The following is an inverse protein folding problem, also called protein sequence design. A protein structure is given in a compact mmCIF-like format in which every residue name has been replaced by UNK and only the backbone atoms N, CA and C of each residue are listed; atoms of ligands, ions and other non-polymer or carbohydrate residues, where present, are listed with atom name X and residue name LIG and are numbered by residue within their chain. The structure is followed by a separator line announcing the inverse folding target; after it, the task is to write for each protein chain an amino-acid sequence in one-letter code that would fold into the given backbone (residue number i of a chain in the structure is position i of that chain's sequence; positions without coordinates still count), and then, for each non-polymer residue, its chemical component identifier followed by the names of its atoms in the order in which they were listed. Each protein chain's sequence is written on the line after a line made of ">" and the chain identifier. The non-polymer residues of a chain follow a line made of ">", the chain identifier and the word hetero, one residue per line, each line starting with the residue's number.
data_IF_634226757144
#
_entry.id   IF_634226757144
#
_cell.length_a   1.000
_cell.length_b   1.000
_cell.length_c   1.000
_cell.angle_alpha   90.00
_cell.angle_beta   90.00
_cell.angle_gamma   90.00
#
_symmetry.space_group_name_H-M   'P 1'
#
loop_
_entity.id
_entity.type
_entity.pdbx_description
1 polymer ?
#
# COMPACT_ATOMS: atom_id res chain seq x y z
N UNK A 1 -55.67 10.88 27.68
CA UNK A 1 -54.41 10.43 26.56
C UNK A 1 -53.37 9.44 27.65
N UNK A 2 -53.10 8.48 26.86
CA UNK A 2 -52.66 7.63 27.01
C UNK A 2 -51.09 8.17 27.58
N UNK A 3 -50.80 7.23 28.53
CA UNK A 3 -49.21 7.42 29.07
C UNK A 3 -48.27 7.00 28.44
N UNK A 4 -47.98 7.67 27.28
CA UNK A 4 -46.96 7.33 25.46
C UNK A 4 -45.62 7.80 26.04
N UNK A 5 -44.70 6.53 26.00
CA UNK A 5 -43.17 6.34 26.58
C UNK A 5 -42.53 7.71 25.83
N UNK A 6 -41.42 8.25 26.17
CA UNK A 6 -41.14 9.64 25.48
C UNK A 6 -39.64 9.16 24.88
N UNK A 7 -39.69 9.72 23.27
CA UNK A 7 -38.30 8.64 22.69
C UNK A 7 -37.72 10.31 22.13
N UNK A 8 -36.41 10.05 21.79
CA UNK A 8 -35.46 10.99 21.38
C UNK A 8 -35.44 11.48 19.76
N UNK A 9 -35.07 12.44 19.31
CA UNK A 9 -34.81 12.52 18.00
C UNK A 9 -33.99 11.75 16.66
N UNK A 10 -33.23 10.42 17.80
CA UNK A 10 -32.45 9.32 17.94
C UNK A 10 -32.49 8.34 18.39
N UNK A 11 -32.80 7.29 18.35
CA UNK A 11 -33.38 5.94 19.04
C UNK A 11 -32.23 4.63 18.40
N UNK A 12 -31.54 3.74 19.30
CA UNK A 12 -31.25 2.47 18.92
C UNK A 12 -32.62 1.46 18.79
N UNK A 13 -32.13 1.07 17.67
CA UNK A 13 -33.23 -0.33 17.71
C UNK A 13 -32.58 -2.04 17.52
N UNK A 14 -33.25 -2.78 17.53
CA UNK A 14 -32.81 -4.07 17.37
C UNK A 14 -33.32 -4.88 17.00
N UNK A 15 -33.10 -5.76 16.19
CA UNK A 15 -33.69 -6.76 15.14
C UNK A 15 -33.35 -8.24 15.51
N UNK A 16 -33.66 -9.08 16.17
CA UNK A 16 -33.61 -10.04 16.57
C UNK A 16 -33.85 -10.91 15.12
N UNK A 17 -34.86 -10.94 14.26
CA UNK A 17 -35.14 -11.68 13.78
C UNK A 17 -34.53 -11.68 12.06
N UNK A 18 -33.21 -10.28 12.44
CA UNK A 18 -32.43 -10.05 11.21
C UNK A 18 -31.16 -10.31 11.53
N UNK A 19 -30.99 -10.64 12.61
CA UNK A 19 -29.73 -10.86 12.93
C UNK A 19 -29.27 -9.08 13.02
N UNK A 20 -29.75 -8.12 13.25
CA UNK A 20 -28.87 -6.73 13.62
C UNK A 20 -29.01 -6.39 14.98
N UNK A 21 -27.85 -6.60 15.94
CA UNK A 21 -28.09 -6.42 17.11
C UNK A 21 -28.19 -5.05 17.92
N UNK A 22 -27.89 -4.18 16.90
CA UNK A 22 -28.05 -2.69 17.69
C UNK A 22 -27.58 -1.75 15.79
N UNK A 23 -28.76 -1.15 15.96
CA UNK A 23 -28.81 -0.18 15.06
C UNK A 23 -29.69 1.16 15.12
N UNK A 24 -28.69 2.77 14.37
CA UNK A 24 -29.08 3.93 15.12
C UNK A 24 -29.83 4.05 13.97
N UNK A 25 -31.27 4.80 14.35
CA UNK A 25 -32.66 5.11 13.65
C UNK A 25 -32.81 6.85 14.31
N UNK A 26 -32.87 7.21 12.79
CA UNK A 26 -33.19 8.94 12.74
C UNK A 26 -34.87 9.01 13.06
N UNK A 27 -35.35 9.30 14.29
CA UNK A 27 -36.67 9.32 14.41
C UNK A 27 -37.30 10.49 13.41
N UNK A 28 -37.95 10.11 12.47
CA UNK A 28 -38.82 10.52 11.58
C UNK A 28 -40.52 10.58 11.19
N UNK A 29 -40.93 11.88 11.83
CA UNK A 29 -42.48 11.46 12.24
C UNK A 29 -42.87 12.17 10.88
N UNK A 30 -42.67 12.76 9.44
CA UNK A 30 -42.81 12.81 7.96
C UNK A 30 -42.50 11.74 7.37
N UNK A 31 -41.79 10.90 7.85
CA UNK A 31 -42.14 9.68 6.83
C UNK A 31 -43.30 8.92 7.20
N UNK A 32 -43.73 8.27 6.49
CA UNK A 32 -45.02 7.30 7.10
C UNK A 32 -44.11 5.96 7.27
N UNK A 33 -43.43 5.58 6.67
CA UNK A 33 -43.73 4.14 7.17
C UNK A 33 -41.64 4.16 7.11
N UNK A 34 -41.48 3.32 7.95
CA UNK A 34 -39.98 3.44 8.15
C UNK A 34 -38.82 2.74 7.05
N UNK A 35 -38.03 2.72 7.32
CA UNK A 35 -36.89 2.72 6.05
C UNK A 35 -35.37 2.15 6.87
N UNK A 36 -35.17 1.24 6.31
CA UNK A 36 -33.47 0.76 6.38
C UNK A 36 -32.76 0.92 5.19
N UNK A 37 -31.33 0.70 5.90
CA UNK A 37 -30.31 0.11 4.52
C UNK A 37 -30.41 -1.13 3.72
N UNK A 38 -30.68 -1.25 2.91
CA UNK A 38 -30.26 -2.36 2.20
C UNK A 38 -29.42 -2.53 0.71
N UNK A 39 -28.63 -3.27 0.58
CA UNK A 39 -28.31 -3.92 -0.54
C UNK A 39 -28.03 -5.04 -1.25
N UNK A 40 -27.53 -5.63 -2.50
CA UNK A 40 -28.06 -6.91 -2.89
C UNK A 40 -29.63 -7.56 -2.36
N UNK A 41 -30.31 -6.58 -3.00
CA UNK A 41 -32.11 -7.27 -2.46
C UNK A 41 -31.72 -8.10 -3.76
N UNK A 42 -32.65 -9.23 -3.04
CA UNK A 42 -33.08 -10.26 -3.79
C UNK A 42 -34.34 -11.33 -3.83
N UNK A 43 -35.13 -11.66 -4.72
CA UNK A 43 -36.93 -11.93 -4.70
C UNK A 43 -36.46 -13.31 -4.08
N UNK A 44 -37.16 -14.32 -3.52
CA UNK A 44 -36.58 -15.63 -3.18
C UNK A 44 -37.82 -16.28 -3.29
N UNK A 45 -38.68 -17.08 -3.84
CA UNK A 45 -39.64 -17.92 -3.68
C UNK A 45 -39.23 -19.29 -2.64
N UNK A 46 -40.06 -19.13 -1.13
CA UNK A 46 -40.14 -20.35 -0.85
C UNK A 46 -41.40 -20.84 -0.30
N UNK A 47 -42.10 -22.12 -1.48
CA UNK A 47 -43.12 -22.80 -1.22
C UNK A 47 -44.12 -21.30 -2.13
N UNK A 48 -45.25 -20.95 -1.65
CA UNK A 48 -46.28 -20.13 -2.07
C UNK A 48 -45.97 -18.67 -1.01
N UNK A 49 -44.77 -18.24 -0.63
CA UNK A 49 -44.58 -16.54 -0.20
C UNK A 49 -43.26 -16.51 -0.54
N UNK A 50 -43.53 -15.11 -0.72
CA UNK A 50 -41.97 -14.45 -1.41
C UNK A 50 -41.65 -13.74 -0.39
N UNK A 51 -40.36 -14.03 -0.28
CA UNK A 51 -39.09 -13.42 0.67
C UNK A 51 -38.64 -12.72 -0.07
N UNK A 52 -37.40 -12.17 0.64
CA UNK A 52 -36.90 -10.90 0.30
C UNK A 52 -34.81 -11.00 0.86
N UNK A 53 -34.31 -11.82 0.31
CA UNK A 53 -32.74 -11.39 0.87
C UNK A 53 -32.13 -10.38 0.45
N UNK A 54 -31.72 -9.57 1.61
CA UNK A 54 -30.93 -8.24 1.19
C UNK A 54 -29.38 -8.35 2.31
N UNK A 55 -28.73 -7.49 2.05
CA UNK A 55 -27.93 -7.14 3.27
C UNK A 55 -27.58 -5.79 3.64
N UNK A 56 -27.43 -6.01 4.66
CA UNK A 56 -28.16 -4.03 5.70
C UNK A 56 -26.44 -4.19 6.29
N UNK A 57 -25.98 -2.80 6.56
CA UNK A 57 -24.58 -2.25 6.84
C UNK A 57 -25.24 -1.72 7.96
N UNK A 58 -25.41 -1.90 9.49
CA UNK A 58 -26.12 -1.45 9.88
C UNK A 58 -25.11 -0.10 10.92
N UNK A 59 -24.07 -0.12 10.90
CA UNK A 59 -22.83 1.02 11.16
C UNK A 59 -22.55 1.98 10.18
N UNK A 60 -22.97 3.36 10.77
CA UNK A 60 -22.44 4.34 9.68
C UNK A 60 -20.80 4.85 9.76
N UNK A 61 -20.30 4.07 10.33
CA UNK A 61 -18.37 4.58 10.17
C UNK A 61 -18.03 3.29 10.13
N UNK A 62 -18.70 2.15 9.80
CA UNK A 62 -18.06 0.93 9.51
C UNK A 62 -18.97 -0.01 8.50
N UNK A 63 -18.68 0.34 7.31
CA UNK A 63 -19.22 -0.67 6.18
C UNK A 63 -18.87 -1.88 6.14
N UNK A 64 -17.70 -2.01 6.86
CA UNK A 64 -17.36 -3.59 6.42
C UNK A 64 -18.14 -4.88 7.14
N UNK A 65 -19.11 -4.37 8.12
CA UNK A 65 -19.96 -5.62 8.80
C UNK A 65 -21.23 -5.61 8.05
N UNK A 66 -21.40 -6.04 7.18
CA UNK A 66 -22.28 -6.61 6.09
C UNK A 66 -23.18 -7.49 6.99
N UNK A 67 -24.50 -7.94 7.09
CA UNK A 67 -25.62 -8.70 7.77
C UNK A 67 -26.44 -8.68 6.92
N UNK A 68 -26.09 -10.30 6.30
CA UNK A 68 -27.38 -10.95 5.48
C UNK A 68 -28.39 -11.14 5.94
N UNK A 69 -29.34 -10.66 5.28
CA UNK A 69 -30.36 -10.68 5.96
C UNK A 69 -32.13 -11.38 5.29
N UNK A 70 -32.88 -11.90 5.51
CA UNK A 70 -33.69 -12.46 5.29
C UNK A 70 -35.34 -12.56 6.20
N UNK A 71 -36.12 -11.65 4.94
CA UNK A 71 -37.37 -11.45 5.40
C UNK A 71 -38.80 -11.73 4.63
N UNK A 72 -40.14 -12.05 5.11
CA UNK A 72 -40.98 -12.13 4.28
C UNK A 72 -41.53 -10.56 3.49
N UNK A 73 -41.52 -10.64 2.10
CA UNK A 73 -41.76 -9.55 1.31
C UNK A 73 -43.37 -9.39 1.54
N UNK A 74 -43.86 -8.38 2.12
CA UNK A 74 -45.21 -8.06 2.31
C UNK A 74 -46.12 -7.02 1.47
N UNK A 75 -45.52 -6.49 0.88
CA UNK A 75 -45.80 -5.25 0.11
C UNK A 75 -44.58 -4.53 -1.28
N UNK A 76 -44.93 -3.98 -1.72
CA UNK A 76 -44.09 -3.21 -2.88
C UNK A 76 -44.85 -1.38 -2.75
N UNK A 77 -44.28 -0.31 -2.72
CA UNK A 77 -44.26 0.82 -1.83
C UNK A 77 -43.68 1.69 -2.58
N UNK A 78 -44.76 2.28 -3.43
CA UNK A 78 -43.77 3.99 -4.13
C UNK A 78 -43.62 5.09 -3.08
N UNK A 79 -42.24 5.43 -2.83
CA UNK A 79 -41.64 6.18 -2.23
C UNK A 79 -41.46 7.41 -2.92
N UNK A 80 -41.67 8.47 -2.65
CA UNK A 80 -41.46 9.77 -3.00
C UNK A 80 -40.27 10.15 -1.90
N UNK A 81 -38.84 10.83 -2.37
CA UNK A 81 -37.70 10.90 -1.30
C UNK A 81 -38.03 12.48 -1.47
N UNK A 82 -37.25 13.25 -0.54
CA UNK A 82 -37.61 14.50 0.05
C UNK A 82 -36.51 15.61 -1.49
N UNK A 83 -36.10 14.40 -2.16
CA UNK A 83 -35.67 15.25 -3.61
C UNK A 83 -36.69 14.89 -4.33
N UNK A 84 -37.49 14.74 -4.44
CA UNK A 84 -38.86 14.56 -5.24
C UNK A 84 -38.94 13.53 -6.14
N UNK A 85 -37.58 12.80 -6.56
CA UNK A 85 -38.14 11.14 -7.07
C UNK A 85 -38.47 10.03 -5.99
N UNK A 86 -39.42 9.10 -7.12
CA UNK A 86 -39.95 8.44 -6.74
C UNK A 86 -39.43 6.91 -7.02
N UNK A 87 -39.35 6.34 -5.99
CA UNK A 87 -38.90 4.98 -6.38
C UNK A 87 -39.69 3.59 -5.52
N UNK A 88 -39.78 2.64 -6.64
CA UNK A 88 -40.70 1.51 -5.89
C UNK A 88 -39.84 0.79 -5.16
N UNK A 89 -40.28 0.41 -3.86
CA UNK A 89 -39.27 -0.29 -2.79
C UNK A 89 -40.19 -1.55 -1.99
N UNK A 90 -39.42 -2.50 -2.05
CA UNK A 90 -39.42 -3.45 -1.14
C UNK A 90 -40.10 -3.23 0.28
N UNK A 91 -41.24 -4.16 0.70
CA UNK A 91 -41.56 -3.63 2.41
C UNK A 91 -41.40 -4.99 2.96
N UNK A 92 -40.70 -5.03 3.89
CA UNK A 92 -40.96 -6.25 4.92
C UNK A 92 -41.20 -5.88 6.46
N UNK A 93 -41.85 -6.70 6.76
CA UNK A 93 -42.73 -7.23 7.91
C UNK A 93 -41.28 -7.41 8.80
N UNK A 94 -41.06 -7.18 10.17
CA UNK A 94 -40.10 -7.60 11.19
C UNK A 94 -40.53 -6.89 12.48
N UNK A 95 -40.13 -7.72 13.84
CA UNK A 95 -40.35 -7.00 14.98
C UNK A 95 -38.49 -6.45 15.66
N UNK A 96 -39.25 -5.42 15.49
CA UNK A 96 -38.02 -4.38 16.32
C UNK A 96 -38.50 -4.38 18.03
N UNK A 97 -37.00 -4.02 18.54
CA UNK A 97 -36.58 -3.53 19.87
C UNK A 97 -36.16 -2.55 20.32
N UNK A 98 -37.06 -1.89 21.04
CA UNK A 98 -36.60 -0.45 21.39
C UNK A 98 -37.22 -0.32 23.29
N UNK A 99 -36.08 -0.21 24.02
CA UNK A 99 -36.40 0.24 25.35
C UNK A 99 -36.91 -0.44 26.41
N UNK A 100 -36.70 -2.05 25.89
CA UNK A 100 -37.44 -2.91 26.50
C UNK A 100 -38.88 -3.54 25.57
N UNK A 101 -39.34 -2.78 24.91
CA UNK A 101 -40.24 -3.60 24.37
C UNK A 101 -40.47 -4.02 22.92
N UNK A 102 -40.85 -4.71 22.65
CA UNK A 102 -40.44 -5.96 21.04
C UNK A 102 -42.05 -5.65 20.15
N UNK A 103 -42.04 -5.12 19.37
CA UNK A 103 -43.32 -4.78 18.02
C UNK A 103 -42.88 -5.02 16.62
N UNK A 104 -44.20 -5.33 16.36
CA UNK A 104 -43.53 -5.52 14.60
C UNK A 104 -43.87 -4.18 14.30
N UNK A 105 -43.10 -4.04 12.76
CA UNK A 105 -42.99 -2.60 11.78
C UNK A 105 -42.41 -3.17 10.88
N UNK A 106 -43.66 -2.38 9.86
CA UNK A 106 -43.02 -2.53 8.10
C UNK A 106 -42.27 -1.58 7.81
N UNK A 107 -41.04 -2.43 7.14
CA UNK A 107 -39.92 -1.24 6.77
C UNK A 107 -39.54 -1.59 5.21
N UNK A 108 -39.17 -0.21 4.38
CA UNK A 108 -38.67 -0.51 3.43
C UNK A 108 -37.38 -0.48 2.99
N UNK A 109 -37.00 -0.93 2.41
CA UNK A 109 -35.78 -1.66 1.82
C UNK A 109 -35.22 -0.38 0.72
N UNK A 110 -34.07 0.48 1.08
CA UNK A 110 -33.58 1.65 0.44
C UNK A 110 -32.09 1.55 0.76
N UNK A 111 -31.21 1.96 -0.50
CA UNK A 111 -30.36 2.28 -0.46
C UNK A 111 -29.85 3.60 0.47
N UNK A 112 -29.23 3.67 1.38
CA UNK A 112 -28.55 4.73 2.41
C UNK A 112 -27.44 4.90 2.42
N UNK A 113 -26.62 4.15 1.88
CA UNK A 113 -25.35 4.58 1.66
C UNK A 113 -24.94 5.77 1.96
N UNK A 114 -25.13 6.74 1.03
CA UNK A 114 -24.85 8.41 1.31
C UNK A 114 -25.86 8.89 2.30
N UNK A 115 -26.10 8.33 3.37
CA UNK A 115 -27.29 9.06 3.93
C UNK A 115 -26.45 9.05 5.58
N UNK A 116 -26.35 9.59 6.33
CA UNK A 116 -25.95 10.02 7.63
C UNK A 116 -26.37 8.83 8.81
N UNK A 117 -28.31 8.65 8.42
CA UNK A 117 -28.63 7.49 9.32
C UNK A 117 -28.75 6.64 8.17
N UNK A 118 -28.79 5.16 8.81
CA UNK A 118 -28.74 3.58 8.27
C UNK A 118 -30.02 3.29 7.88
N UNK A 119 -31.15 3.45 9.41
CA UNK A 119 -32.69 3.74 9.52
C UNK A 119 -33.49 5.20 9.58
N UNK A 120 -34.77 4.83 8.92
CA UNK A 120 -35.60 6.36 9.62
C UNK A 120 -36.87 5.14 10.43
N UNK A 121 -37.12 5.84 11.41
CA UNK A 121 -38.11 5.48 12.19
C UNK A 121 -39.28 6.38 12.13
N UNK A 122 -40.23 5.41 10.76
CA UNK A 122 -41.48 6.42 10.07
C UNK A 122 -42.47 6.47 11.61
N UNK A 123 -43.61 7.20 11.01
CA UNK A 123 -44.57 7.72 12.07
C UNK A 123 -45.36 6.60 12.38
N UNK A 124 -45.98 5.30 11.34
CA UNK A 124 -46.68 4.26 11.51
C UNK A 124 -46.06 3.28 12.57
N UNK A 125 -44.36 3.37 12.92
CA UNK A 125 -43.95 2.41 14.18
C UNK A 125 -43.92 3.59 15.31
N UNK A 126 -44.15 5.28 15.11
CA UNK A 126 -44.32 6.06 16.80
C UNK A 126 -45.91 5.91 17.23
N UNK A 127 -46.83 6.10 16.50
CA UNK A 127 -48.59 6.66 16.59
C UNK A 127 -48.69 5.35 17.39
N UNK A 128 -49.40 6.13 18.26
CA UNK A 128 -49.71 5.47 19.57
C UNK A 128 -49.27 4.49 20.27
N UNK A 129 -47.73 4.36 20.16
CA UNK A 129 -47.10 3.84 21.16
C UNK A 129 -45.75 5.26 22.00
N UNK A 130 -45.19 6.05 21.35
CA UNK A 130 -44.63 7.15 21.94
C UNK A 130 -44.99 8.77 21.60
N UNK A 131 -44.20 9.41 21.93
CA UNK A 131 -44.29 10.75 22.23
C UNK A 131 -42.74 11.31 21.89
N UNK A 132 -42.75 12.00 20.73
CA UNK A 132 -41.03 12.36 20.54
C UNK A 132 -40.81 13.99 20.82
N UNK A 133 -39.76 13.92 21.63
CA UNK A 133 -38.76 14.84 22.26
C UNK A 133 -37.99 15.11 21.25
N UNK A 134 -37.80 16.48 20.09
CA UNK A 134 -36.64 16.83 19.62
C UNK A 134 -35.57 17.20 20.40
N UNK A 135 -35.29 17.39 21.34
CA UNK A 135 -34.27 18.37 22.63
C UNK A 135 -33.23 17.16 22.92
N UNK A 136 -34.13 15.92 22.84
CA UNK A 136 -33.24 14.49 23.50
C UNK A 136 -32.87 13.55 22.71
N UNK A 137 -32.02 12.74 22.71
CA UNK A 137 -31.37 11.42 21.83
C UNK A 137 -31.83 10.46 23.08
N UNK A 138 -31.48 9.10 22.45
CA UNK A 138 -31.41 7.79 22.64
C UNK A 138 -31.76 7.87 24.21
N UNK A 139 -33.18 7.65 24.32
CA UNK A 139 -33.67 8.28 25.75
C UNK A 139 -34.24 7.01 26.25
N UNK A 140 -34.58 6.31 25.27
CA UNK A 140 -35.10 4.57 25.78
C UNK A 140 -34.21 3.44 25.37
N UNK A 141 -33.35 3.96 25.14
CA UNK A 141 -32.24 3.03 24.52
C UNK A 141 -30.93 3.53 24.03
N UNK A 142 -29.74 3.69 24.99
CA UNK A 142 -28.52 3.82 24.43
C UNK A 142 -27.10 2.79 24.69
N UNK A 143 -26.19 2.71 23.78
CA UNK A 143 -25.30 1.86 23.35
C UNK A 143 -23.78 2.18 23.68
N UNK A 144 -23.33 2.35 24.78
CA UNK A 144 -21.86 2.36 24.69
C UNK A 144 -21.12 2.02 23.54
N UNK A 145 -20.18 3.20 23.49
CA UNK A 145 -19.01 2.23 21.79
C UNK A 145 -18.93 0.56 22.38
N UNK A 146 -17.99 0.40 23.52
CA UNK A 146 -17.44 -0.64 23.67
C UNK A 146 -18.32 -2.27 23.57
N UNK A 147 -19.65 -1.58 24.31
CA UNK A 147 -21.24 -2.57 24.08
C UNK A 147 -21.42 -2.53 22.28
N UNK A 148 -21.75 -1.77 21.75
CA UNK A 148 -21.87 -2.11 20.22
C UNK A 148 -20.75 -2.46 19.92
N UNK A 149 -19.01 -2.67 20.11
CA UNK A 149 -17.82 -3.27 19.41
C UNK A 149 -18.26 -5.49 19.97
N UNK A 150 -18.81 -5.06 21.30
CA UNK A 150 -19.39 -6.49 22.19
C UNK A 150 -20.21 -7.05 21.33
N UNK A 151 -21.06 -6.24 20.70
CA UNK A 151 -22.41 -6.84 19.71
C UNK A 151 -21.90 -7.52 18.62
N UNK A 152 -21.10 -6.57 17.84
CA UNK A 152 -20.69 -6.79 16.50
C UNK A 152 -19.70 -7.22 16.05
N UNK A 153 -18.88 -8.03 17.57
CA UNK A 153 -17.71 -9.14 17.38
C UNK A 153 -17.65 -10.10 16.67
N UNK A 154 -18.85 -10.65 16.67
CA UNK A 154 -19.09 -12.41 15.59
C UNK A 154 -19.00 -11.76 14.05
N UNK A 155 -19.37 -10.73 13.46
CA UNK A 155 -19.73 -10.34 12.42
C UNK A 155 -18.62 -9.30 11.93
N UNK A 156 -17.18 -9.22 12.60
CA UNK A 156 -16.20 -8.88 12.14
C UNK A 156 -15.67 -10.19 10.81
N UNK A 157 -16.08 -9.94 9.78
CA UNK A 157 -14.98 -10.76 8.88
C UNK A 157 -13.27 -10.28 9.22
N UNK A 158 -13.00 -11.87 9.90
CA UNK A 158 -11.63 -12.40 9.92
C UNK A 158 -11.26 -11.36 8.66
N UNK A 159 -10.07 -9.98 8.69
CA UNK A 159 -9.07 -9.87 7.28
C UNK A 159 -8.96 -11.51 7.14
N UNK A 160 -9.25 -11.71 6.06
CA UNK A 160 -8.72 -13.34 5.40
C UNK A 160 -7.41 -13.04 4.74
N UNK A 161 -7.01 -11.34 4.25
CA UNK A 161 -5.42 -11.22 3.93
C UNK A 161 -5.09 -9.97 4.72
N UNK A 162 -3.72 -10.03 4.49
CA UNK A 162 -2.91 -8.58 4.85
C UNK A 162 -3.86 -7.53 4.41
N UNK A 163 -3.84 -6.12 4.73
CA UNK A 163 -3.45 -5.03 4.47
C UNK A 163 -2.64 -4.19 3.93
N UNK A 164 -2.51 -4.34 3.02
CA UNK A 164 -0.69 -3.66 2.18
C UNK A 164 -0.88 -2.42 1.69
N UNK A 165 -0.24 -1.23 2.18
CA UNK A 165 0.30 -0.03 1.82
C UNK A 165 1.06 -0.11 0.66
N UNK A 166 0.83 0.21 -1.36
CA UNK A 166 1.92 0.30 -1.95
C UNK A 166 1.94 1.37 -2.00
N UNK A 167 3.31 2.18 -1.55
CA UNK A 167 3.65 3.90 -1.02
C UNK A 167 4.80 4.02 -2.53
N UNK A 168 3.78 4.68 -3.36
CA UNK A 168 4.85 4.87 -4.36
C UNK A 168 4.46 6.15 -5.17
N UNK A 169 4.78 6.70 -6.44
CA UNK A 169 4.56 8.22 -7.46
C UNK A 169 3.44 7.68 -8.37
N UNK A 170 3.01 6.89 -8.91
CA UNK A 170 2.34 6.61 -9.85
C UNK A 170 2.01 5.35 -10.25
N UNK A 171 0.67 4.94 -10.00
CA UNK A 171 0.07 3.39 -9.57
C UNK A 171 0.20 2.56 -11.35
N UNK A 172 0.47 3.49 -12.13
CA UNK A 172 0.27 3.05 -13.61
C UNK A 172 1.59 2.29 -14.09
N UNK A 173 2.38 2.42 -13.06
CA UNK A 173 3.58 1.43 -13.81
C UNK A 173 3.61 0.10 -13.41
N UNK A 174 4.48 -0.58 -14.36
CA UNK A 174 4.24 -1.92 -14.48
C UNK A 174 4.99 -2.72 -13.19
N UNK A 175 5.32 -2.45 -12.66
CA UNK A 175 6.43 -2.43 -11.12
C UNK A 175 5.06 -2.62 -10.28
N UNK A 176 4.58 -1.03 -10.22
CA UNK A 176 3.54 -1.10 -9.45
C UNK A 176 2.20 -1.75 -9.10
N UNK A 177 1.66 -2.00 -10.94
CA UNK A 177 0.62 -2.59 -11.11
C UNK A 177 0.60 -4.22 -10.70
N UNK A 178 1.93 -4.86 -11.25
CA UNK A 178 1.97 -6.52 -10.70
C UNK A 178 2.32 -6.81 -9.44
N UNK A 179 2.88 -5.75 -8.45
CA UNK A 179 2.32 -5.62 -6.93
C UNK A 179 1.01 -5.68 -6.64
N UNK A 180 0.58 -4.90 -7.18
CA UNK A 180 -1.07 -4.77 -6.42
C UNK A 180 -1.64 -6.17 -7.12
N UNK A 181 -1.71 -6.51 -8.30
CA UNK A 181 -2.33 -7.85 -8.74
C UNK A 181 -1.76 -8.83 -8.12
N UNK A 182 -0.39 -8.95 -7.51
CA UNK A 182 -0.02 -10.37 -7.14
C UNK A 182 -0.39 -10.13 -5.34
N UNK A 183 -0.52 -9.08 -4.89
CA UNK A 183 -1.70 -8.84 -3.71
C UNK A 183 -2.65 -9.24 -3.76
N UNK A 184 -4.14 -9.13 -4.49
CA UNK A 184 -5.22 -9.52 -5.12
C UNK A 184 -5.25 -10.57 -5.31
N UNK A 185 -4.15 -11.57 -5.85
CA UNK A 185 -4.55 -12.60 -6.17
C UNK A 185 -3.68 -13.63 -5.11
N UNK A 186 -3.06 -13.08 -3.95
CA UNK A 186 -2.91 -14.05 -3.03
C UNK A 186 -4.27 -13.61 -1.90
N UNK A 187 -5.19 -12.89 -2.54
CA UNK A 187 -6.48 -12.23 -1.42
C UNK A 187 -6.12 -11.23 -0.24
N UNK A 188 -4.98 -10.28 -0.34
CA UNK A 188 -4.91 -9.62 0.36
C UNK A 188 -5.75 -7.97 -0.26
N UNK A 189 -5.73 -7.27 0.82
CA UNK A 189 -6.22 -5.92 0.42
C UNK A 189 -5.10 -4.96 -0.16
N UNK A 190 -4.69 -4.07 -0.80
CA UNK A 190 -3.97 -3.46 -1.41
C UNK A 190 -4.11 -2.12 -1.65
N UNK A 191 -3.74 -1.23 -0.83
CA UNK A 191 -4.29 0.46 -1.48
C UNK A 191 -2.35 0.81 -1.89
N UNK A 192 -3.04 1.79 -2.94
CA UNK A 192 -1.83 2.74 -3.48
C UNK A 192 -2.39 4.08 -2.97
N UNK A 193 -0.57 4.29 -2.36
CA UNK A 193 -0.67 5.44 -1.49
C UNK A 193 0.61 6.50 -2.61
N UNK A 194 0.12 7.42 -2.96
CA UNK A 194 0.76 8.38 -4.02
C UNK A 194 1.68 9.18 -1.87
N UNK A 195 2.82 9.09 -2.50
CA UNK A 195 4.16 9.64 -1.24
C UNK A 195 3.62 11.22 -1.47
N UNK A 196 3.75 11.92 -1.91
CA UNK A 196 3.17 13.10 -2.13
C UNK A 196 1.95 13.74 -1.43
N UNK A 197 1.31 13.16 -1.53
CA UNK A 197 0.19 12.89 -1.16
C UNK A 197 -0.24 12.79 0.39
N UNK A 198 0.47 12.17 1.18
CA UNK A 198 0.53 11.71 2.44
C UNK A 198 0.99 12.49 3.08
N UNK A 199 0.51 12.85 4.51
CA UNK A 199 1.05 13.84 5.78
C UNK A 199 1.06 12.95 6.87
N UNK A 200 1.68 13.62 7.95
CA UNK A 200 2.24 13.09 9.10
C UNK A 200 1.68 14.15 10.20
N UNK A 201 1.34 13.37 11.43
CA UNK A 201 1.05 13.75 12.31
C UNK A 201 2.21 13.50 13.74
N UNK A 202 2.71 14.03 13.97
CA UNK A 202 4.12 13.73 15.42
C UNK A 202 3.53 14.35 16.56
N UNK A 203 3.33 13.19 17.12
CA UNK A 203 2.82 13.19 18.64
C UNK A 203 3.39 11.85 19.63
N UNK A 204 3.71 12.28 20.64
CA UNK A 204 3.95 10.92 21.21
C UNK A 204 2.87 9.76 21.41
N UNK A 205 1.77 10.21 21.56
CA UNK A 205 0.14 9.37 22.22
C UNK A 205 -0.29 9.13 21.42
N UNK A 206 -0.47 10.02 20.30
CA UNK A 206 -1.42 10.03 18.88
C UNK A 206 -0.53 10.40 17.23
N UNK A 207 0.59 9.43 17.52
CA UNK A 207 1.64 9.34 16.28
C UNK A 207 -0.30 9.14 14.51
N UNK A 208 0.11 9.71 13.49
CA UNK A 208 -0.36 9.34 12.21
C UNK A 208 -0.02 9.49 11.49
N UNK A 209 -0.64 9.36 9.92
CA UNK A 209 -0.23 9.18 8.35
C UNK A 209 -1.72 9.99 8.13
N UNK A 210 -1.91 10.21 7.42
CA UNK A 210 -3.25 11.21 6.81
C UNK A 210 -3.06 11.21 5.46
N UNK A 211 -3.98 10.85 4.71
CA UNK A 211 -3.95 10.73 3.00
C UNK A 211 -4.89 12.65 2.49
N UNK A 212 -4.65 12.90 1.53
CA UNK A 212 -5.24 14.15 1.01
C UNK A 212 -6.61 13.81 1.16
N UNK A 213 -7.19 14.89 1.55
CA UNK A 213 -8.88 14.55 2.02
C UNK A 213 -8.88 14.35 3.73
N UNK A 214 -8.00 14.41 4.33
CA UNK A 214 -7.92 14.02 5.77
C UNK A 214 -8.34 13.00 6.18
N UNK A 215 -8.48 11.91 5.55
CA UNK A 215 -8.55 10.23 5.85
C UNK A 215 -7.21 9.99 6.76
N UNK A 216 -7.26 9.70 7.75
CA UNK A 216 -6.43 8.67 8.90
C UNK A 216 -5.92 7.32 7.99
N UNK A 217 -4.90 6.88 7.71
CA UNK A 217 -4.35 5.95 7.34
C UNK A 217 -4.47 4.91 8.23
N UNK A 218 -5.10 4.16 8.91
CA UNK A 218 -5.22 3.38 9.86
C UNK A 218 -5.41 1.97 9.05
N UNK A 219 -4.56 0.84 10.14
CA UNK A 219 -4.80 -0.90 9.45
C UNK A 219 -4.16 -1.43 8.92
N UNK A 220 -2.70 -0.49 8.33
CA UNK A 220 -1.69 -1.79 7.41
C UNK A 220 -0.85 -2.73 8.03
N UNK A 221 -0.90 -3.84 7.59
CA UNK A 221 -0.29 -4.62 8.40
C UNK A 221 1.56 -5.13 7.39
N UNK A 222 1.51 -4.08 6.19
CA UNK A 222 2.30 -3.89 5.83
C UNK A 222 2.40 -2.71 4.48
N UNK A 223 3.71 -2.01 4.57
CA UNK A 223 3.91 -1.35 3.21
C UNK A 223 5.00 -1.42 2.56
N UNK A 224 5.23 -1.41 1.04
CA UNK A 224 6.05 -1.80 0.08
C UNK A 224 6.23 -0.48 -0.27
N UNK A 225 7.27 0.37 0.12
CA UNK A 225 8.16 1.72 -0.61
C UNK A 225 8.90 1.40 -1.74
N UNK A 226 8.27 2.22 -2.86
CA UNK A 226 8.64 1.85 -4.18
C UNK A 226 8.94 3.43 -4.66
N UNK A 227 10.26 3.96 -4.14
CA UNK A 227 10.86 5.65 -3.50
C UNK A 227 11.33 5.96 -4.86
N UNK A 228 10.78 7.15 -5.91
CA UNK A 228 12.20 7.71 -6.70
C UNK A 228 13.09 8.38 -5.94
N UNK A 229 14.04 8.64 -6.46
CA UNK A 229 15.43 8.93 -5.71
C UNK A 229 14.60 10.91 -5.05
N UNK A 230 14.24 11.20 -6.23
CA UNK A 230 13.67 12.74 -6.11
C UNK A 230 12.92 12.99 -4.64
N UNK A 231 12.33 11.88 -3.87
CA UNK A 231 11.29 12.33 -3.09
C UNK A 231 12.13 11.40 -1.91
N UNK A 232 13.00 10.77 -1.90
CA UNK A 232 13.68 9.68 -1.00
C UNK A 232 13.67 10.28 0.17
N UNK A 233 14.07 11.45 0.78
CA UNK A 233 13.55 12.60 2.42
C UNK A 233 12.57 12.02 2.69
N UNK A 234 11.50 12.19 1.91
CA UNK A 234 10.39 12.39 2.31
C UNK A 234 9.38 10.92 2.48
N UNK A 235 10.08 10.74 1.45
CA UNK A 235 9.04 9.08 1.38
C UNK A 235 9.91 8.11 2.98
N UNK A 236 11.35 8.09 3.09
CA UNK A 236 12.20 7.74 3.95
C UNK A 236 11.06 8.27 5.17
N UNK A 237 10.63 9.66 5.84
CA UNK A 237 10.28 9.77 6.75
C UNK A 237 8.80 8.91 6.92
N UNK A 238 8.27 8.71 6.14
CA UNK A 238 6.84 7.99 5.95
C UNK A 238 7.06 6.50 6.37
N UNK A 239 7.88 6.32 5.77
CA UNK A 239 8.00 4.79 5.81
C UNK A 239 8.51 4.88 7.53
N UNK A 240 9.09 5.82 8.30
CA UNK A 240 9.28 6.11 9.62
C UNK A 240 8.11 6.10 10.30
N UNK A 241 7.61 6.46 9.83
CA UNK A 241 6.18 6.62 10.52
C UNK A 241 5.97 5.95 10.22
N UNK A 242 5.52 5.14 9.21
CA UNK A 242 4.87 3.58 9.14
C UNK A 242 5.15 2.37 10.30
N UNK A 243 6.31 2.52 10.45
CA UNK A 243 7.28 0.98 11.41
C UNK A 243 7.27 2.00 12.81
N UNK A 244 7.02 3.35 12.49
CA UNK A 244 6.55 3.93 14.41
C UNK A 244 5.44 3.28 14.72
N UNK A 245 4.36 2.59 13.61
CA UNK A 245 2.73 2.87 14.02
C UNK A 245 2.68 0.89 13.92
N UNK A 246 3.49 0.28 14.05
CA UNK A 246 3.57 -1.05 14.52
C UNK A 246 3.52 -1.60 13.20
N UNK A 247 3.72 -0.98 11.55
CA UNK A 247 4.13 -1.39 10.46
C UNK A 247 4.90 -2.26 9.61
N UNK A 248 5.07 -3.26 8.98
CA UNK A 248 6.14 -3.65 8.61
C UNK A 248 6.42 -3.14 7.31
N UNK A 249 7.54 -2.69 6.96
CA UNK A 249 8.56 -2.40 6.21
C UNK A 249 9.13 -2.71 4.83
N UNK A 250 8.70 -3.20 3.63
CA UNK A 250 9.81 -3.94 2.89
C UNK A 250 10.06 -2.84 1.72
N UNK A 251 11.12 -2.15 1.68
CA UNK A 251 12.49 -2.47 2.56
C UNK A 251 11.93 -1.28 4.04
N UNK A 252 12.88 -1.33 4.83
CA UNK A 252 13.00 -0.70 5.71
C UNK A 252 13.76 1.17 5.51
N UNK A 253 13.36 2.09 5.98
CA UNK A 253 13.44 3.73 5.80
C UNK A 253 14.66 3.92 5.83
N UNK A 254 16.33 2.80 6.63
CA UNK A 254 17.50 3.14 6.77
C UNK A 254 18.08 2.45 5.81
N UNK A 255 17.69 1.05 5.32
CA UNK A 255 18.20 0.26 4.30
C UNK A 255 17.88 1.00 3.07
N UNK A 256 16.72 1.37 2.41
CA UNK A 256 16.62 2.71 1.27
C UNK A 256 17.55 3.98 1.45
N UNK A 257 17.81 4.56 2.56
CA UNK A 257 18.71 5.46 2.64
C UNK A 257 20.21 5.31 2.11
N UNK A 258 20.22 4.38 3.29
CA UNK A 258 21.68 4.02 2.99
C UNK A 258 22.04 3.21 1.49
N UNK A 259 21.05 2.54 0.69
CA UNK A 259 21.29 2.30 -0.65
C UNK A 259 20.99 3.39 -1.61
N UNK A 260 21.15 4.03 -1.28
CA UNK A 260 20.54 5.23 -2.00
C UNK A 260 22.37 6.58 -1.84
N UNK A 261 22.28 6.61 -0.65
CA UNK A 261 24.18 6.71 -0.50
C UNK A 261 24.91 5.62 -0.90
N UNK A 262 25.43 6.33 -2.25
CA UNK A 262 26.55 5.48 -3.04
C UNK A 262 28.06 5.52 -2.27
N UNK A 263 28.58 6.65 -1.80
CA UNK A 263 29.55 6.48 -0.97
C UNK A 263 29.17 5.70 0.40
N UNK A 264 28.55 6.26 1.32
CA UNK A 264 27.93 5.19 2.55
C UNK A 264 28.07 3.67 2.00
N UNK A 265 27.20 3.75 1.23
CA UNK A 265 27.15 1.83 0.73
C UNK A 265 28.72 1.46 0.56
N UNK A 266 29.36 2.08 -0.56
CA UNK A 266 30.37 1.86 -0.98
C UNK A 266 31.28 1.20 0.21
N UNK A 267 31.98 2.18 0.90
CA UNK A 267 32.32 2.40 2.70
C UNK A 267 31.90 0.95 3.04
N UNK A 268 30.79 0.51 3.51
CA UNK A 268 30.10 -0.44 3.83
C UNK A 268 29.83 -1.93 3.26
N UNK A 269 30.63 -2.34 2.14
CA UNK A 269 30.92 -3.07 0.77
C UNK A 269 32.36 -3.42 0.99
N UNK A 270 33.27 -2.36 1.05
CA UNK A 270 34.46 -2.72 1.42
C UNK A 270 35.09 -2.85 3.10
N UNK A 271 34.17 -2.36 4.19
CA UNK A 271 34.25 -3.16 5.36
C UNK A 271 33.93 -4.42 5.92
N UNK A 272 32.85 -4.84 5.03
CA UNK A 272 32.52 -6.42 5.00
C UNK A 272 33.20 -7.15 3.74
N UNK A 273 34.44 -7.06 3.26
CA UNK A 273 34.59 -7.74 2.15
C UNK A 273 34.11 -8.19 1.34
N UNK A 274 33.12 -7.03 0.60
CA UNK A 274 32.88 -7.06 -0.97
C UNK A 274 33.31 -6.09 -1.63
N UNK A 275 33.80 -6.85 -2.73
CA UNK A 275 35.07 -6.64 -3.60
C UNK A 275 33.98 -5.39 -4.88
N UNK A 276 34.18 -4.49 -4.99
CA UNK A 276 33.95 -3.34 -6.00
C UNK A 276 35.01 -3.07 -6.64
N UNK A 277 34.54 -2.50 -7.91
CA UNK A 277 35.67 -2.07 -8.88
C UNK A 277 36.96 -0.69 -7.58
N UNK A 278 37.96 -0.82 -7.81
CA UNK A 278 38.65 0.26 -7.29
C UNK A 278 38.07 1.54 -8.08
N UNK A 279 37.48 2.50 -6.65
CA UNK A 279 37.03 3.55 -6.39
C UNK A 279 37.86 4.50 -5.90
N UNK A 280 37.76 5.68 -6.45
CA UNK A 280 38.14 7.35 -5.55
C UNK A 280 36.98 7.77 -5.19
N UNK A 281 36.87 8.46 -3.98
CA UNK A 281 35.77 9.65 -3.75
C UNK A 281 36.74 11.05 -4.06
N UNK A 282 36.37 12.24 -4.78
CA UNK A 282 36.57 13.19 -3.72
C UNK A 282 35.13 14.97 -4.13
N UNK A 283 35.53 15.85 -3.39
CA UNK A 283 34.82 16.66 -2.85
C UNK A 283 35.61 18.15 -3.44
N UNK A 284 35.42 17.99 -4.80
CA UNK A 284 36.51 19.70 -5.57
C UNK A 284 37.76 18.83 -5.45
N UNK A 285 38.47 18.03 -5.44
CA UNK A 285 40.03 17.51 -5.53
C UNK A 285 40.77 18.75 -6.01
N UNK A 286 41.27 19.23 -4.93
CA UNK A 286 42.61 20.14 -5.70
C UNK A 286 43.38 19.73 -6.51
N UNK A 287 43.65 18.44 -6.40
CA UNK A 287 44.74 17.69 -7.27
C UNK A 287 43.31 16.44 -7.30
N UNK A 288 43.38 16.90 -9.22
CA UNK A 288 42.75 16.10 -9.87
C UNK A 288 43.51 14.86 -10.54
N UNK A 289 44.76 14.87 -10.25
CA UNK A 289 46.08 13.97 -11.03
C UNK A 289 46.28 12.86 -9.53
N UNK A 290 46.47 13.05 -8.76
CA UNK A 290 46.35 12.08 -7.52
C UNK A 290 45.13 11.23 -7.81
N UNK A 291 43.92 11.73 -7.90
CA UNK A 291 42.42 11.49 -7.68
C UNK A 291 42.32 10.12 -9.36
N UNK A 292 42.90 10.65 -9.82
CA UNK A 292 43.05 9.36 -11.11
C UNK A 292 44.17 8.73 -11.03
N UNK A 293 45.21 8.75 -10.55
CA UNK A 293 46.12 7.37 -10.27
C UNK A 293 45.91 6.66 -8.97
N UNK A 294 44.97 6.64 -8.14
CA UNK A 294 44.21 6.55 -7.20
C UNK A 294 43.25 4.94 -7.60
N UNK A 295 42.41 5.32 -8.88
CA UNK A 295 42.09 4.05 -9.29
C UNK A 295 42.99 3.63 -10.77
N UNK A 296 44.51 3.77 -10.54
CA UNK A 296 45.03 3.44 -11.35
C UNK A 296 45.33 3.87 -13.21
N UNK A 297 44.63 5.02 -13.16
CA UNK A 297 44.71 5.98 -14.41
C UNK A 297 43.41 5.38 -15.62
N UNK A 298 43.40 6.00 -16.83
CA UNK A 298 42.00 5.43 -17.94
C UNK A 298 42.85 4.53 -18.09
N UNK A 299 41.73 3.66 -19.18
CA UNK A 299 40.36 3.91 -18.87
C UNK A 299 39.55 3.88 -17.21
N UNK A 300 38.90 5.24 -17.32
CA UNK A 300 37.65 5.33 -15.82
C UNK A 300 36.67 6.12 -15.91
N UNK A 301 35.46 5.26 -14.79
CA UNK A 301 34.44 6.04 -14.81
C UNK A 301 34.28 7.53 -14.11
N UNK A 302 33.55 8.17 -14.56
CA UNK A 302 33.30 9.23 -13.46
C UNK A 302 31.76 9.42 -13.38
N UNK A 303 31.27 9.22 -11.91
CA UNK A 303 30.01 9.07 -11.91
C UNK A 303 29.87 10.47 -10.81
N UNK A 304 28.47 10.89 -11.01
CA UNK A 304 27.98 12.26 -10.42
C UNK A 304 26.92 11.52 -9.22
N UNK A 305 27.65 12.36 -8.36
CA UNK A 305 26.40 11.66 -6.79
C UNK A 305 24.93 12.03 -7.05
N UNK A 306 24.63 13.37 -7.08
CA UNK A 306 23.53 14.05 -7.78
C UNK A 306 23.13 13.33 -8.61
N UNK A 307 22.86 12.62 -9.43
CA UNK A 307 22.19 11.97 -10.98
C UNK A 307 21.43 10.93 -10.55
N UNK A 308 20.43 10.74 -11.63
CA UNK A 308 19.45 9.72 -11.23
C UNK A 308 19.51 9.53 -13.18
N UNK A 309 19.11 7.96 -13.11
CA UNK A 309 19.18 7.14 -14.45
C UNK A 309 20.15 6.84 -15.14
N UNK A 310 21.58 6.88 -14.53
CA UNK A 310 23.21 6.80 -15.64
C UNK A 310 23.50 8.75 -16.43
N UNK A 311 22.32 9.22 -16.42
CA UNK A 311 22.87 10.68 -17.01
C UNK A 311 24.21 11.00 -15.48
N UNK A 312 24.86 11.57 -16.24
CA UNK A 312 26.09 11.66 -15.37
C UNK A 312 27.11 10.56 -15.10
N UNK A 313 26.96 9.59 -15.61
CA UNK A 313 28.18 8.60 -15.85
C UNK A 313 29.10 8.79 -17.11
N UNK A 314 30.24 9.03 -16.86
CA UNK A 314 31.22 9.12 -17.87
C UNK A 314 31.94 8.53 -17.88
N UNK A 315 32.74 7.46 -19.22
CA UNK A 315 33.70 6.89 -19.50
C UNK A 315 34.83 7.61 -19.81
N UNK A 316 35.78 8.01 -19.56
CA UNK A 316 37.22 8.75 -19.94
C UNK A 316 38.30 7.67 -20.22
N UNK A 317 38.31 7.81 -21.45
CA UNK A 317 39.52 6.78 -22.05
C UNK A 317 41.12 7.00 -21.89
N UNK A 318 41.26 8.41 -21.88
CA UNK A 318 42.95 8.82 -21.80
C UNK A 318 42.65 9.78 -20.20
N UNK A 319 43.91 9.92 -19.30
CA UNK A 319 43.75 10.97 -18.56
C UNK A 319 43.25 12.27 -18.37
N UNK A 320 43.57 12.60 -19.63
CA UNK A 320 43.62 14.33 -20.01
C UNK A 320 41.82 14.15 -20.07
N UNK A 321 41.26 13.58 -20.88
CA UNK A 321 39.55 13.36 -21.04
C UNK A 321 39.19 13.26 -19.44
N UNK A 322 39.66 12.26 -18.38
CA UNK A 322 39.29 11.72 -17.72
C UNK A 322 39.69 13.38 -16.26
N UNK A 323 40.64 14.42 -16.48
CA UNK A 323 41.11 15.35 -15.69
C UNK A 323 40.26 16.84 -16.66
N UNK A 324 39.81 16.89 -18.24
CA UNK A 324 38.91 17.59 -18.30
C UNK A 324 37.27 17.59 -18.03
N UNK A 325 37.14 16.04 -17.36
CA UNK A 325 35.48 16.27 -17.29
C UNK A 325 35.65 16.37 -15.89
N UNK A 326 36.80 15.53 -14.82
CA UNK A 326 36.62 16.27 -13.35
C UNK A 326 36.60 17.66 -13.34
N UNK A 327 37.86 18.42 -14.41
CA UNK A 327 37.80 20.00 -13.69
C UNK A 327 36.26 20.56 -13.97
N UNK A 328 35.56 20.15 -15.40
CA UNK A 328 34.56 20.70 -15.31
C UNK A 328 33.66 20.47 -14.33
N UNK A 329 33.54 19.19 -13.94
CA UNK A 329 32.36 19.31 -12.78
C UNK A 329 32.59 19.63 -11.24
N UNK A 330 34.34 20.28 -10.87
CA UNK A 330 34.41 21.42 -9.90
C UNK A 330 33.99 22.10 -9.98
N UNK A 331 33.74 23.33 -11.20
CA UNK A 331 33.38 24.14 -11.41
C UNK A 331 31.52 24.60 -11.01
N UNK A 332 30.53 23.21 -10.54
CA UNK A 332 29.89 23.31 -10.20
C UNK A 332 29.79 22.59 -8.82
N UNK A 333 30.62 22.68 -8.21
CA UNK A 333 30.73 22.67 -6.79
C UNK A 333 30.29 20.96 -6.40
N UNK A 334 30.15 19.79 -7.20
CA UNK A 334 29.55 18.63 -7.11
C UNK A 334 30.93 17.85 -6.40
N UNK A 335 30.21 16.58 -5.90
CA UNK A 335 30.75 15.64 -5.28
C UNK A 335 30.64 14.35 -6.48
N UNK A 336 31.79 13.66 -6.45
CA UNK A 336 32.18 13.36 -7.47
C UNK A 336 33.14 12.02 -7.46
N UNK A 337 32.70 10.34 -8.02
CA UNK A 337 33.05 9.17 -7.91
C UNK A 337 33.62 8.87 -9.27
N UNK A 338 35.22 8.51 -8.76
CA UNK A 338 35.73 8.51 -10.30
C UNK A 338 36.16 6.53 -9.70
N UNK A 339 36.20 5.84 -10.98
CA UNK A 339 35.98 4.56 -10.46
C UNK A 339 36.86 2.99 -11.74
N UNK A 340 37.40 2.74 -11.49
CA UNK A 340 38.27 1.63 -12.69
C UNK A 340 37.36 1.14 -13.65
N UNK A 341 37.78 1.23 -14.78
CA UNK A 341 36.80 0.63 -16.36
C UNK A 341 37.01 -0.55 -16.13
N UNK A 342 36.14 -1.65 -15.84
CA UNK A 342 36.49 -3.00 -16.32
C UNK A 342 36.22 -3.15 -18.08
N UNK A 343 37.48 -3.38 -18.42
CA UNK A 343 37.09 -3.61 -20.22
C UNK A 343 36.63 -5.02 -20.61
N UNK A 344 37.45 -6.30 -19.56
CA UNK A 344 36.90 -7.31 -20.07
C UNK A 344 35.68 -7.89 -19.84
N UNK A 345 34.64 -6.80 -19.23
CA UNK A 345 33.32 -7.29 -19.16
C UNK A 345 32.37 -6.96 -20.49
N UNK A 346 32.99 -5.88 -21.58
CA UNK A 346 32.55 -6.21 -22.42
C UNK A 346 30.77 -5.37 -22.70
N UNK A 347 30.57 -4.87 -21.52
CA UNK A 347 29.58 -3.88 -21.58
C UNK A 347 28.46 -4.61 -20.91
N UNK A 348 29.26 -6.09 -20.58
CA UNK A 348 27.61 -6.74 -19.86
C UNK A 348 27.95 -6.39 -18.33
N UNK A 349 26.69 -6.65 -17.89
CA UNK A 349 26.37 -6.48 -16.13
C UNK A 349 25.09 -7.72 -16.08
N UNK A 350 25.13 -8.24 -14.63
CA UNK A 350 24.36 -9.27 -14.41
C UNK A 350 23.82 -8.22 -13.01
N UNK A 351 22.44 -8.60 -13.12
CA UNK A 351 21.62 -7.82 -12.02
C UNK A 351 20.84 -9.21 -11.02
N UNK A 352 20.94 -9.25 -10.47
CA UNK A 352 20.63 -10.50 -9.49
C UNK A 352 19.63 -9.82 -8.63
N UNK A 353 18.12 -10.04 -8.39
CA UNK A 353 17.23 -9.61 -8.19
C UNK A 353 17.00 -10.67 -6.52
N UNK A 354 17.02 -10.17 -5.37
CA UNK A 354 17.25 -10.39 -3.94
C UNK A 354 15.89 -10.53 -3.28
N UNK A 355 15.34 -11.41 -2.77
CA UNK A 355 14.37 -11.17 -1.78
C UNK A 355 14.26 -12.09 -0.50
N UNK A 356 14.65 -11.58 0.52
CA UNK A 356 14.89 -12.00 2.08
C UNK A 356 16.07 -13.06 2.00
N UNK A 357 17.00 -12.37 1.26
CA UNK A 357 18.33 -12.84 0.80
C UNK A 357 18.53 -14.06 0.56
N UNK A 358 17.33 -14.51 -0.70
CA UNK A 358 17.54 -15.51 -1.74
C UNK A 358 17.56 -14.65 -3.01
N UNK A 359 18.63 -15.14 -4.01
CA UNK A 359 18.10 -14.37 -5.69
C UNK A 359 17.12 -15.61 -5.90
N UNK A 360 16.26 -14.64 -6.21
CA UNK A 360 15.05 -15.27 -7.02
C UNK A 360 15.11 -15.25 -8.61
N UNK A 361 15.89 -14.33 -8.87
CA UNK A 361 15.92 -14.48 -10.44
C UNK A 361 17.54 -13.66 -10.96
N UNK A 362 18.19 -13.72 -12.05
CA UNK A 362 18.86 -13.23 -12.26
C UNK A 362 19.18 -12.81 -14.09
N UNK A 363 19.10 -12.22 -14.83
CA UNK A 363 19.23 -11.47 -15.74
C UNK A 363 21.25 -11.45 -16.44
N UNK A 364 21.30 -10.95 -17.14
CA UNK A 364 22.46 -10.54 -17.82
C UNK A 364 21.63 -9.03 -18.93
N UNK A 365 22.44 -8.32 -18.71
CA UNK A 365 21.98 -6.80 -19.37
C UNK A 365 23.39 -6.57 -20.52
N UNK A 366 23.56 -6.33 -22.09
CA UNK A 366 24.34 -6.07 -22.30
C UNK A 366 24.10 -4.45 -23.32
N UNK A 367 24.86 -4.01 -23.49
CA UNK A 367 25.04 -2.81 -23.60
C UNK A 367 24.75 -2.32 -25.18
N UNK A 368 24.34 -1.43 -25.60
CA UNK A 368 24.33 -0.86 -27.49
C UNK A 368 25.67 -1.45 -27.93
N UNK A 369 25.85 -1.38 -29.15
CA UNK A 369 27.15 -1.26 -29.67
C UNK A 369 28.13 0.24 -29.48
N UNK A 370 28.90 0.33 -29.54
CA UNK A 370 29.05 2.17 -28.46
C UNK A 370 28.57 2.35 -27.48
N UNK A 371 28.45 1.51 -26.54
CA UNK A 371 27.60 2.12 -25.22
C UNK A 371 28.17 1.45 -24.45
N UNK A 372 28.50 1.52 -22.93
CA UNK A 372 29.54 0.74 -22.51
C UNK A 372 28.67 0.77 -20.83
N UNK A 373 26.95 1.15 -20.97
CA UNK A 373 26.04 1.30 -20.15
C UNK A 373 25.10 0.36 -20.33
N UNK A 374 24.78 -1.01 -19.70
CA UNK A 374 24.31 -1.86 -19.75
C UNK A 374 22.57 -1.70 -19.67
N UNK A 375 22.07 -0.49 -19.00
CA UNK A 375 21.05 -0.46 -18.44
C UNK A 375 19.88 -0.53 -19.56
N UNK A 376 18.73 -1.49 -19.63
CA UNK A 376 17.57 -1.56 -20.49
C UNK A 376 16.96 0.03 -20.64
N UNK A 377 16.71 0.95 -19.43
CA UNK A 377 16.10 2.60 -19.62
C UNK A 377 16.86 3.15 -21.20
N UNK A 378 18.09 2.90 -21.43
CA UNK A 378 18.89 3.00 -22.83
C UNK A 378 19.14 2.02 -23.82
N UNK A 379 18.40 1.57 -23.89
CA UNK A 379 18.87 0.17 -24.87
C UNK A 379 19.10 -0.74 -25.31
N UNK A 380 19.75 -1.19 -23.60
CA UNK A 380 20.33 -2.41 -23.49
C UNK A 380 19.86 -3.58 -23.82
N UNK A 381 19.85 -4.75 -23.78
CA UNK A 381 19.06 -6.18 -24.22
C UNK A 381 19.47 -6.78 -22.99
N UNK A 382 18.20 -7.60 -22.35
CA UNK A 382 18.05 -8.35 -21.43
C UNK A 382 18.11 -9.73 -21.75
N UNK A 383 18.77 -10.47 -21.09
CA UNK A 383 18.86 -12.16 -21.60
C UNK A 383 18.86 -12.54 -20.22
N UNK A 384 18.25 -14.11 -20.23
CA UNK A 384 18.60 -14.77 -18.84
C UNK A 384 19.95 -15.60 -18.76
N UNK A 385 20.34 -15.18 -17.42
CA UNK A 385 21.78 -15.91 -16.97
C UNK A 385 21.93 -16.49 -16.04
N UNK A 386 23.05 -17.60 -16.27
CA UNK A 386 22.81 -18.84 -14.72
C UNK A 386 24.48 -18.06 -14.06
N UNK A 387 23.74 -17.65 -12.92
CA UNK A 387 24.82 -16.92 -12.07
C UNK A 387 25.88 -18.04 -11.55
N UNK A 388 27.07 -17.97 -11.25
CA UNK A 388 27.95 -18.21 -10.67
C UNK A 388 27.48 -18.85 -8.94
N UNK A 389 28.44 -19.68 -8.13
CA UNK A 389 28.01 -19.66 -6.70
C UNK A 389 28.21 -18.67 -5.82
N UNK A 390 29.70 -18.29 -6.91
CA UNK A 390 30.11 -16.74 -5.99
C UNK A 390 29.64 -15.81 -6.35
N UNK A 391 29.24 -15.34 -7.63
CA UNK A 391 27.86 -14.32 -8.11
C UNK A 391 26.42 -14.05 -7.33
N UNK A 392 26.07 -15.40 -6.75
CA UNK A 392 24.96 -15.62 -5.89
C UNK A 392 25.43 -15.16 -4.27
N UNK A 393 26.31 -15.66 -3.48
CA UNK A 393 26.64 -15.45 -2.56
C UNK A 393 27.53 -13.92 -2.51
N UNK A 394 28.00 -13.23 -3.71
CA UNK A 394 28.41 -11.94 -3.23
C UNK A 394 26.43 -11.01 -3.70
N UNK A 395 25.76 -11.34 -4.54
CA UNK A 395 24.32 -10.49 -4.14
C UNK A 395 23.62 -10.95 -2.83
N UNK A 396 23.56 -11.80 -2.22
CA UNK A 396 23.25 -12.24 -1.10
C UNK A 396 23.34 -11.16 -0.04
N UNK A 397 25.12 -11.00 0.03
CA UNK A 397 25.72 -10.84 1.06
C UNK A 397 25.87 -9.06 0.78
N UNK A 398 25.81 -8.39 -0.55
CA UNK A 398 25.81 -7.46 -0.53
C UNK A 398 23.97 -6.94 -0.13
N UNK A 399 23.30 -7.20 -0.48
CA UNK A 399 22.04 -7.12 -0.18
C UNK A 399 21.57 -6.90 1.67
N UNK A 400 22.31 -8.53 2.13
CA UNK A 400 22.31 -8.34 3.88
C UNK A 400 23.12 -7.21 4.56
N UNK A 401 23.91 -6.92 3.82
CA UNK A 401 24.92 -5.85 4.41
C UNK A 401 23.96 -4.52 4.48
N UNK A 402 23.39 -4.32 3.35
CA UNK A 402 22.53 -3.43 3.60
C UNK A 402 21.19 -3.17 4.51
N UNK A 403 21.19 -4.33 4.46
CA UNK A 403 19.73 -5.06 5.30
C UNK A 403 18.18 -4.91 4.50
N UNK A 404 18.25 -5.06 3.36
CA UNK A 404 17.39 -4.92 1.78
C UNK A 404 16.92 -6.43 1.70
N UNK A 405 15.45 -6.57 2.31
CA UNK A 405 14.65 -7.51 2.26
C UNK A 405 14.01 -7.30 0.30
N UNK A 406 14.14 -6.69 -0.54
CA UNK A 406 14.53 -6.18 -1.68
C UNK A 406 15.28 -5.58 -2.48
N UNK A 407 16.23 -6.65 -2.89
CA UNK A 407 16.80 -5.50 -4.00
C UNK A 407 17.37 -5.67 -5.33
N UNK A 408 17.62 -5.30 -6.07
CA UNK A 408 18.47 -5.30 -6.93
C UNK A 408 20.13 -5.26 -6.91
N UNK A 409 20.66 -6.29 -6.95
CA UNK A 409 22.23 -5.95 -7.27
C UNK A 409 22.85 -6.19 -8.48
N UNK A 410 23.62 -5.41 -8.97
CA UNK A 410 24.64 -5.02 -10.27
C UNK A 410 25.73 -5.71 -10.27
N UNK A 411 26.16 -7.01 -10.88
CA UNK A 411 27.63 -7.49 -10.52
C UNK A 411 28.05 -7.29 -11.87
N UNK A 412 29.18 -7.14 -11.98
CA UNK A 412 29.97 -7.03 -13.42
C UNK A 412 31.24 -8.19 -12.86
N UNK A 413 31.68 -9.10 -13.90
CA UNK A 413 32.24 -9.91 -14.45
C UNK A 413 33.74 -9.64 -15.10
N UNK A 414 34.81 -9.76 -13.80
CA UNK A 414 36.08 -9.11 -14.19
C UNK A 414 37.38 -10.16 -14.01
N UNK A 415 38.41 -10.08 -14.79
CA UNK A 415 39.73 -11.11 -14.15
C UNK A 415 39.42 -11.34 -12.64
N UNK A 416 39.39 -10.60 -11.73
CA UNK A 416 39.56 -10.69 -10.35
C UNK A 416 38.65 -11.17 -9.62
N UNK A 417 37.44 -11.78 -10.26
CA UNK A 417 36.58 -12.03 -9.70
C UNK A 417 34.75 -11.15 -10.05
N UNK A 418 34.12 -12.14 -9.51
CA UNK A 418 32.41 -10.94 -9.73
C UNK A 418 33.06 -9.80 -8.98
N UNK A 419 32.51 -8.24 -9.18
CA UNK A 419 32.66 -7.35 -8.50
C UNK A 419 31.31 -6.48 -8.34
N UNK A 420 30.86 -5.82 -7.24
CA UNK A 420 29.56 -5.31 -6.93
C UNK A 420 29.38 -4.09 -7.93
N UNK A 421 28.83 -3.33 -8.58
CA UNK A 421 28.80 -2.47 -9.48
C UNK A 421 27.89 -1.54 -8.23
N UNK A 422 26.55 -2.09 -7.87
CA UNK A 422 25.53 -1.16 -7.15
C UNK A 422 24.57 -1.88 -6.43
N UNK A 423 23.81 -1.55 -5.49
CA UNK A 423 22.64 -2.26 -4.85
C UNK A 423 21.63 -1.17 -4.96
N UNK A 424 19.90 -1.54 -5.40
CA UNK A 424 18.93 -0.72 -5.11
C UNK A 424 18.14 -1.42 -4.57
N UNK A 425 17.58 -0.49 -3.96
CA UNK A 425 16.49 -0.62 -2.98
C UNK A 425 15.11 -1.01 -3.48
N UNK A 426 14.64 -0.16 -4.63
CA UNK A 426 13.62 -0.44 -5.50
C UNK A 426 13.75 -0.62 -6.61
N UNK A 427 13.88 -1.97 -7.35
CA UNK A 427 14.40 -2.32 -8.68
C UNK A 427 13.20 -2.53 -9.40
N UNK A 428 13.37 -2.34 -10.49
CA UNK A 428 12.27 -2.49 -11.28
C UNK A 428 11.72 -4.18 -11.79
N UNK A 429 10.63 -4.53 -11.92
CA UNK A 429 10.19 -5.92 -12.16
C UNK A 429 10.25 -6.44 -13.80
N UNK A 430 10.25 -5.00 -14.51
CA UNK A 430 9.50 -5.35 -15.71
C UNK A 430 10.56 -5.99 -17.03
N UNK A 431 11.72 -5.37 -16.92
CA UNK A 431 12.58 -6.02 -17.42
C UNK A 431 13.42 -7.58 -17.40
N UNK A 432 13.19 -7.88 -15.50
CA UNK A 432 13.28 -9.26 -15.36
C UNK A 432 12.72 -10.00 -14.92
N UNK A 433 10.84 -9.48 -14.89
CA UNK A 433 10.24 -10.61 -15.41
C UNK A 433 9.60 -11.07 -17.00
N UNK A 434 10.04 -10.09 -17.84
CA UNK A 434 9.81 -10.38 -19.21
C UNK A 434 10.75 -11.38 -19.93
N UNK A 435 11.90 -11.25 -19.39
CA UNK A 435 13.26 -11.73 -19.30
C UNK A 435 13.72 -13.49 -18.47
N UNK A 436 12.44 -13.51 -17.60
CA UNK A 436 12.76 -14.87 -16.60
C UNK A 436 11.52 -15.26 -16.55
N UNK A 437 10.62 -15.17 -17.29
CA UNK A 437 8.70 -15.60 -16.64
C UNK A 437 8.77 -15.63 -15.47
N UNK A 438 9.10 -15.26 -14.54
CA UNK A 438 9.05 -15.80 -12.98
C UNK A 438 8.04 -14.81 -12.57
N UNK A 439 7.25 -14.63 -11.29
CA UNK A 439 6.77 -13.75 -10.93
C UNK A 439 7.12 -13.31 -9.52
N UNK A 440 7.72 -12.76 -9.79
CA UNK A 440 8.82 -11.42 -8.73
C UNK A 440 8.16 -10.91 -8.00
N UNK A 441 6.71 -10.11 -8.65
CA UNK A 441 5.60 -9.84 -7.62
C UNK A 441 5.32 -10.71 -6.26
N UNK A 442 4.76 -11.29 -6.97
CA UNK A 442 4.33 -12.75 -6.06
C UNK A 442 5.27 -13.49 -5.15
N UNK A 443 6.83 -13.52 -5.53
CA UNK A 443 7.88 -13.64 -4.44
C UNK A 443 8.11 -12.57 -3.42
N UNK A 444 7.84 -11.26 -3.50
CA UNK A 444 7.38 -10.40 -2.95
C UNK A 444 6.61 -10.39 -1.92
N UNK A 445 5.27 -10.52 -2.07
CA UNK A 445 4.06 -10.77 -1.38
C UNK A 445 4.06 -12.15 -0.80
N UNK A 446 4.98 -12.96 -0.98
CA UNK A 446 5.32 -13.96 -0.05
C UNK A 446 6.50 -14.12 0.94
N UNK A 447 7.16 -13.34 0.67
CA UNK A 447 8.02 -12.16 1.56
C UNK A 447 7.30 -12.02 2.62
N UNK A 448 6.45 -10.64 2.74
CA UNK A 448 6.06 -10.06 3.45
C UNK A 448 4.95 -11.23 4.66
N UNK A 449 3.84 -12.14 3.66
CA UNK A 449 3.33 -13.40 4.53
C UNK A 449 3.99 -13.82 5.24
N UNK A 450 5.40 -14.38 5.06
CA UNK A 450 6.04 -14.79 5.89
C UNK A 450 6.75 -14.43 6.64
N UNK A 451 7.16 -13.05 6.59
CA UNK A 451 7.34 -11.89 7.56
C UNK A 451 6.72 -11.63 8.80
N UNK A 452 5.11 -11.69 8.63
CA UNK A 452 4.53 -11.32 9.60
C UNK A 452 3.91 -12.43 9.60
N UNK A 453 4.31 -13.86 9.17
CA UNK A 453 3.51 -15.26 10.21
C UNK A 453 2.29 -15.20 10.07
N UNK A 454 2.05 -15.17 8.70
CA UNK A 454 0.61 -14.90 7.85
C UNK A 454 0.47 -16.44 7.25
N UNK A 455 -0.32 -17.40 7.84
CA UNK A 455 -1.14 -18.64 7.04
C UNK A 455 -2.39 -18.59 6.47
N UNK A 456 -2.55 -17.84 5.85
CA UNK A 456 -3.54 -17.77 4.64
C UNK A 456 -3.68 -19.11 3.53
#
# INVERSE_FOLDING_TARGET
>A
MSDLKIIGSEEWCVFESLGIPAIKARVDSGAKTSSIQATNTKIVIRGVQEWVKFEVNPLQENRSIAIQCEAQLVDRRMVKSSSGISEERLVVKTAVTMGGETFDIELTLANRDTMEFRMLLGREAISDRFMVNPAVNYQVQSFEDDEINKKYAPYFKKKTGLKIALLASNPNLYSNKRIMEAAEARGHEIVFLNVELAYMKLDAHSPEIRYRGGNILKEFDAVIPRIKPSVTFYGCALIRQFNNLGVYCQNAAEAISQSRDKLFASQLFSKNDIHIPITGFAKSPADTKDLIKMVNGAPLIIKLLESTQGKGVVLAETNKAAESVINAFKSVNTNILVQEFIKEANGQDIRCFVVNNKVVASIQRQAEKGEFRANIHQGGKASIVKITSEERKLAQKAAKVLNLAVAGVDIIRSNKGPLLLEVNSSPGLEGIENATGKDIANTMIMAIERKLRFNG
#
